data_IF_437952890010
#
_entry.id   IF_437952890010
#
_cell.length_a   1.000
_cell.length_b   1.000
_cell.length_c   1.000
_cell.angle_alpha   90.00
_cell.angle_beta   90.00
_cell.angle_gamma   90.00
#
_symmetry.space_group_name_H-M   'P 1'
#
loop_
_entity.id
_entity.type
_entity.pdbx_description
1 polymer ?
#
# COMPACT_ATOMS: atom_id res chain seq x y z
N UNK A 1 -16.28 13.17 4.65
CA UNK A 1 -15.06 12.97 5.13
C UNK A 1 -14.77 11.31 3.88
N UNK A 2 -13.97 11.74 2.90
CA UNK A 2 -13.72 10.89 1.81
C UNK A 2 -12.36 9.17 1.93
N UNK A 3 -11.94 9.73 3.69
CA UNK A 3 -11.08 8.64 3.89
C UNK A 3 -11.64 8.35 5.07
N UNK A 4 -11.32 6.89 5.84
CA UNK A 4 -11.45 6.83 7.02
C UNK A 4 -10.44 5.21 7.01
N UNK A 5 -9.89 5.23 8.18
CA UNK A 5 -9.44 4.10 8.84
C UNK A 5 -9.93 3.36 9.82
N UNK A 6 -10.60 2.02 9.84
CA UNK A 6 -11.70 1.05 11.25
C UNK A 6 -9.91 0.83 11.38
N UNK A 7 -9.96 1.00 12.73
CA UNK A 7 -8.74 0.41 13.53
C UNK A 7 -8.75 -1.34 14.01
N UNK A 8 -9.81 -1.70 14.51
CA UNK A 8 -10.81 -2.54 14.96
C UNK A 8 -10.24 -3.29 13.66
N UNK A 9 -10.73 -3.12 12.40
CA UNK A 9 -10.79 -4.28 11.50
C UNK A 9 -9.05 -3.58 10.21
N UNK A 10 -8.66 -2.84 10.82
CA UNK A 10 -7.40 -2.69 10.04
C UNK A 10 -7.39 -2.37 8.71
N UNK A 11 -8.67 -1.42 8.39
CA UNK A 11 -8.99 -1.49 6.67
C UNK A 11 -8.47 0.25 6.49
N UNK A 12 -7.92 0.27 5.57
CA UNK A 12 -7.87 2.02 5.04
C UNK A 12 -9.06 2.01 3.89
N UNK A 13 -9.95 2.82 4.21
CA UNK A 13 -11.18 3.09 3.10
C UNK A 13 -11.29 4.38 2.52
N UNK A 14 -11.37 4.73 1.59
CA UNK A 14 -11.20 5.84 0.82
C UNK A 14 -12.64 5.85 -0.46
N UNK A 15 -13.33 6.81 -0.31
CA UNK A 15 -14.26 6.89 -0.73
C UNK A 15 -14.52 7.95 -1.51
N UNK A 16 -15.19 8.06 -2.97
CA UNK A 16 -15.45 9.28 -3.86
C UNK A 16 -16.72 9.27 -3.61
N UNK A 17 -17.39 9.86 -4.41
CA UNK A 17 -19.51 10.52 -4.59
C UNK A 17 -19.26 8.99 -5.11
N UNK A 18 -18.95 8.23 -6.05
CA UNK A 18 -19.42 7.21 -6.80
C UNK A 18 -18.56 5.75 -6.66
N UNK A 19 -17.35 5.77 -6.18
CA UNK A 19 -16.50 4.86 -6.04
C UNK A 19 -15.88 4.63 -4.62
N UNK A 20 -15.60 3.39 -4.41
CA UNK A 20 -15.05 3.35 -2.51
C UNK A 20 -13.39 2.46 -3.65
N UNK A 21 -12.15 2.48 -2.97
CA UNK A 21 -10.90 1.87 -2.81
C UNK A 21 -10.37 1.61 -1.42
N UNK A 22 -10.31 0.49 -1.40
CA UNK A 22 -9.76 -0.53 -0.31
C UNK A 22 -9.04 -1.31 -0.24
N UNK A 23 -8.13 -1.17 1.47
CA UNK A 23 -7.09 -1.98 1.58
C UNK A 23 -6.86 -2.15 3.50
N UNK A 24 -6.19 -3.50 3.67
CA UNK A 24 -6.50 -4.25 4.55
C UNK A 24 -4.77 -4.14 5.20
N UNK A 25 -4.60 -4.21 6.16
CA UNK A 25 -3.05 -4.20 7.31
C UNK A 25 -3.41 -5.81 7.81
N UNK A 26 -2.44 -6.34 7.18
CA UNK A 26 -2.33 -8.10 7.87
C UNK A 26 -1.91 -7.78 8.85
N UNK A 27 -1.59 -9.02 10.41
CA UNK A 27 -0.96 -9.42 11.50
C UNK A 27 0.69 -8.91 10.84
N UNK A 28 0.97 -9.50 10.32
CA UNK A 28 2.60 -9.69 9.98
C UNK A 28 2.94 -7.98 8.97
N UNK A 29 2.09 -7.05 9.17
CA UNK A 29 1.77 -5.20 8.90
C UNK A 29 2.01 -5.67 6.92
N UNK A 30 1.88 -6.59 6.55
CA UNK A 30 2.01 -6.70 4.97
C UNK A 30 0.19 -5.92 4.43
N UNK A 31 0.49 -5.17 3.43
CA UNK A 31 -0.46 -4.24 2.84
C UNK A 31 -1.64 -4.69 1.53
N UNK A 32 -2.36 -5.56 1.74
CA UNK A 32 -3.34 -6.31 0.56
C UNK A 32 -4.70 -5.60 0.45
N UNK A 33 -4.43 -5.30 -0.87
CA UNK A 33 -5.56 -4.62 -1.88
C UNK A 33 -6.95 -5.40 -1.75
N UNK A 34 -8.30 -4.37 -0.91
CA UNK A 34 -9.45 -5.44 -0.85
C UNK A 34 -10.31 -5.31 -2.14
N UNK A 35 -10.25 -4.09 -2.29
CA UNK A 35 -11.35 -3.31 -3.52
C UNK A 35 -11.24 -1.93 -4.57
N UNK A 36 -11.23 -1.92 -5.64
CA UNK A 36 -11.66 -0.74 -6.39
C UNK A 36 -13.07 -0.80 -7.45
N UNK A 37 -13.76 0.05 -7.46
CA UNK A 37 -15.13 -0.26 -7.60
C UNK A 37 -16.18 0.92 -7.20
N UNK A 38 -17.37 0.85 -7.50
CA UNK A 38 -18.75 1.27 -7.11
C UNK A 38 -18.48 1.86 -5.34
N UNK A 39 -19.16 2.54 -5.22
CA UNK A 39 -19.49 2.48 -3.89
C UNK A 39 -19.71 1.66 -3.20
N UNK A 40 -18.98 1.53 -1.95
CA UNK A 40 -19.76 0.78 -1.05
C UNK A 40 -20.35 1.54 0.11
N UNK A 41 -21.37 1.20 0.76
CA UNK A 41 -21.52 1.97 2.31
C UNK A 41 -20.79 1.45 3.56
N UNK A 42 -20.64 0.83 3.96
CA UNK A 42 -19.66 -0.76 4.68
C UNK A 42 -18.44 -0.01 4.60
N UNK A 43 -17.92 -0.17 6.10
CA UNK A 43 -16.61 0.08 6.64
C UNK A 43 -15.91 -1.18 6.43
N UNK A 44 -16.63 -2.16 7.46
CA UNK A 44 -15.82 -3.86 7.15
C UNK A 44 -16.52 -4.31 5.70
N UNK A 45 -15.32 -4.22 4.92
CA UNK A 45 -15.30 -5.17 3.91
C UNK A 45 -14.07 -6.19 3.93
N UNK A 46 -13.78 -6.86 5.16
CA UNK A 46 -12.68 -7.39 4.98
C UNK A 46 -12.90 -9.18 4.82
N UNK A 47 -14.28 -9.11 4.57
CA UNK A 47 -15.00 -10.79 3.89
C UNK A 47 -13.97 -10.37 2.09
N UNK A 48 -13.96 -9.22 1.83
CA UNK A 48 -13.22 -9.48 0.01
C UNK A 48 -12.12 -9.58 0.43
N UNK A 49 -11.06 -10.29 1.63
CA UNK A 49 -9.78 -10.64 1.77
C UNK A 49 -9.90 -12.22 0.96
N UNK A 50 -9.45 -12.49 -0.09
CA UNK A 50 -9.23 -13.79 -0.89
C UNK A 50 -7.90 -14.13 -0.13
N UNK A 51 -8.23 -15.14 0.87
CA UNK A 51 -7.52 -15.94 1.52
C UNK A 51 -7.73 -17.14 0.95
N UNK A 52 -6.54 -18.10 -0.06
CA UNK A 52 -7.18 -19.04 -0.68
C UNK A 52 -7.08 -20.04 0.15
N UNK A 53 -8.55 -20.84 0.50
CA UNK A 53 -9.31 -21.61 1.11
C UNK A 53 -8.57 -22.65 1.16
N UNK A 54 -7.89 -22.98 0.01
CA UNK A 54 -7.35 -24.95 -0.42
C UNK A 54 -6.64 -24.50 -1.69
N UNK A 55 -4.95 -23.88 -1.63
CA UNK A 55 -4.10 -24.32 -2.37
C UNK A 55 -3.01 -25.51 -1.92
N UNK A 56 -2.79 -26.74 -2.18
CA UNK A 56 -1.93 -27.38 -1.87
C UNK A 56 -0.41 -26.54 -1.16
N UNK A 57 -0.03 -26.40 -0.29
CA UNK A 57 1.26 -25.96 -0.01
C UNK A 57 1.09 -24.38 1.03
N UNK A 58 -0.04 -24.07 1.30
CA UNK A 58 -0.27 -23.02 2.14
C UNK A 58 -0.02 -23.39 3.19
N UNK A 59 0.80 -23.17 4.38
CA UNK A 59 1.48 -23.27 5.65
C UNK A 59 0.80 -23.28 7.05
N UNK A 60 -0.05 -23.78 7.46
CA UNK A 60 -1.06 -24.20 8.77
C UNK A 60 -0.72 -23.06 9.82
N UNK A 61 0.48 -22.48 10.20
CA UNK A 61 0.58 -21.11 10.92
C UNK A 61 1.76 -20.15 10.49
N UNK A 62 0.84 -18.50 10.55
CA UNK A 62 1.24 -17.43 10.39
C UNK A 62 0.33 -16.55 9.48
N UNK A 63 -0.63 -16.12 10.22
CA UNK A 63 -1.49 -14.87 9.23
C UNK A 63 -1.62 -15.19 8.01
N UNK A 64 -2.08 -15.81 7.81
CA UNK A 64 -2.87 -16.39 6.19
C UNK A 64 -1.27 -15.91 5.07
N UNK A 65 0.20 -16.02 5.55
CA UNK A 65 1.08 -15.38 4.25
C UNK A 65 2.33 -16.46 4.77
N UNK A 66 1.93 -17.54 4.10
CA UNK A 66 3.49 -18.46 3.71
C UNK A 66 3.97 -17.60 2.49
N UNK A 67 5.09 -17.80 2.38
CA UNK A 67 5.52 -17.34 0.85
C UNK A 67 4.80 -17.95 -0.20
N UNK A 68 4.17 -18.84 -0.54
CA UNK A 68 3.34 -19.19 -1.65
C UNK A 68 2.31 -17.99 -1.36
N UNK A 69 1.98 -17.41 -0.57
CA UNK A 69 0.13 -16.76 -0.41
C UNK A 69 0.90 -14.95 -1.37
N UNK A 70 2.07 -14.35 -1.44
CA UNK A 70 2.05 -13.55 -1.86
C UNK A 70 2.04 -13.26 -3.65
N UNK A 71 2.25 -14.52 -3.95
CA UNK A 71 2.10 -14.86 -5.71
C UNK A 71 0.56 -14.79 -5.95
N UNK A 72 -0.33 -15.33 -4.98
CA UNK A 72 -1.79 -15.28 -5.37
C UNK A 72 -2.55 -14.11 -4.53
N UNK A 73 -1.84 -13.46 -3.38
CA UNK A 73 -2.67 -12.37 -2.93
C UNK A 73 -2.63 -11.25 -3.58
N UNK A 74 -3.42 -9.64 -3.20
CA UNK A 74 -3.80 -8.73 -4.18
C UNK A 74 -3.24 -7.86 -3.37
N UNK A 75 -2.03 -7.13 -3.39
CA UNK A 75 -1.09 -6.86 -2.61
C UNK A 75 -0.95 -5.24 -3.13
N UNK A 76 -1.21 -4.00 -1.94
CA UNK A 76 -1.44 -2.76 -2.46
C UNK A 76 -0.20 -2.12 -3.13
N UNK A 77 1.28 -2.69 -2.54
CA UNK A 77 2.55 -1.82 -3.53
C UNK A 77 3.57 -3.24 -3.56
N UNK A 78 3.35 -4.09 -4.18
CA UNK A 78 4.16 -5.82 -4.18
C UNK A 78 5.40 -4.56 -4.64
N UNK A 79 6.65 -5.65 -4.08
CA UNK A 79 7.99 -5.15 -4.17
C UNK A 79 8.66 -6.60 -4.91
N UNK A 80 10.30 -6.88 -4.87
CA UNK A 80 10.77 -8.01 -5.67
C UNK A 80 11.14 -8.54 -4.69
N UNK A 81 11.21 -10.23 -4.57
CA UNK A 81 12.42 -11.05 -3.76
C UNK A 81 12.11 -11.58 -2.63
N UNK A 82 10.37 -11.23 -2.28
CA UNK A 82 9.38 -12.26 -1.60
C UNK A 82 8.47 -12.91 -1.96
N UNK A 83 9.00 -13.49 -2.65
CA UNK A 83 8.51 -14.61 -3.21
C UNK A 83 6.76 -14.60 -3.62
N UNK A 84 6.93 -13.26 -4.33
CA UNK A 84 5.93 -13.02 -5.36
C UNK A 84 6.73 -13.23 -6.40
N UNK A 85 6.28 -13.44 -7.48
CA UNK A 85 6.83 -13.91 -8.79
C UNK A 85 6.24 -13.17 -10.13
N UNK A 86 5.06 -12.15 -9.92
CA UNK A 86 4.59 -11.13 -10.70
C UNK A 86 5.60 -10.17 -10.98
N UNK A 87 4.83 -9.02 -11.46
CA UNK A 87 5.90 -7.92 -12.17
C UNK A 87 5.41 -6.86 -10.82
N UNK A 88 6.95 -6.10 -9.95
CA UNK A 88 6.64 -5.48 -9.15
C UNK A 88 6.74 -3.96 -8.95
N UNK A 89 5.68 -3.46 -8.09
CA UNK A 89 5.72 -1.83 -8.17
C UNK A 89 7.01 -1.61 -7.49
N UNK A 90 7.86 -1.87 -6.97
CA UNK A 90 9.35 -1.57 -6.74
C UNK A 90 10.08 -3.24 -6.91
N UNK A 91 11.52 -2.53 -7.34
CA UNK A 91 12.56 -3.18 -6.97
C UNK A 91 13.92 -1.87 -7.07
N UNK A 92 14.71 -3.15 -5.85
CA UNK A 92 15.84 -2.75 -5.18
C UNK A 92 16.84 -3.44 -5.01
N UNK A 93 18.34 -2.73 -5.57
CA UNK A 93 19.63 -3.93 -5.20
C UNK A 93 20.48 -3.21 -4.15
N UNK A 94 20.75 -4.08 -3.30
CA UNK A 94 22.05 -3.65 -2.23
C UNK A 94 23.15 -3.88 -2.39
N UNK A 95 24.03 -3.21 -1.70
CA UNK A 95 25.93 -3.44 -2.24
C UNK A 95 25.89 -4.94 -2.76
N UNK A 96 25.24 -5.70 -1.71
CA UNK A 96 25.29 -7.78 -1.46
C UNK A 96 24.68 -8.27 -2.75
N UNK A 97 24.01 -7.73 -3.54
CA UNK A 97 23.63 -8.03 -4.58
C UNK A 97 22.01 -8.44 -4.33
N UNK A 98 21.74 -8.28 -3.21
CA UNK A 98 19.97 -8.79 -2.75
C UNK A 98 19.33 -7.47 -3.40
N UNK A 99 17.88 -8.44 -3.80
CA UNK A 99 16.95 -7.61 -4.15
C UNK A 99 15.47 -7.70 -3.42
N UNK A 100 15.85 -8.48 -2.08
CA UNK A 100 14.48 -8.55 -1.70
C UNK A 100 14.14 -7.07 -0.96
N UNK A 101 12.73 -6.43 -1.13
CA UNK A 101 12.59 -5.80 -0.20
C UNK A 101 10.91 -5.68 0.50
N UNK A 102 10.98 -5.65 1.69
CA UNK A 102 9.85 -5.88 2.04
C UNK A 102 8.64 -4.32 2.80
N UNK A 103 7.70 -4.14 2.26
CA UNK A 103 6.50 -2.83 2.57
C UNK A 103 5.98 -3.09 3.61
N UNK A 104 6.59 -3.05 5.00
CA UNK A 104 5.65 -3.32 5.81
C UNK A 104 4.92 -2.15 6.84
N UNK A 105 3.61 -2.46 6.91
CA UNK A 105 3.07 -0.78 7.38
C UNK A 105 3.51 -0.83 8.93
N UNK A 106 4.04 0.71 9.09
CA UNK A 106 4.49 1.50 10.39
C UNK A 106 3.12 2.41 10.96
N UNK A 107 2.97 2.93 10.28
CA UNK A 107 1.80 4.13 10.51
C UNK A 107 1.34 5.03 9.46
N UNK A 108 0.23 5.76 9.68
CA UNK A 108 -0.25 6.47 8.86
C UNK A 108 -0.80 7.80 8.94
N UNK A 109 -1.55 8.82 8.02
CA UNK A 109 -1.47 10.27 8.61
C UNK A 109 -2.65 10.50 7.39
N UNK A 110 -3.94 10.95 7.99
CA UNK A 110 -4.44 11.69 7.22
C UNK A 110 -4.23 13.16 7.31
N UNK A 111 -4.71 13.82 6.46
CA UNK A 111 -4.56 15.09 6.34
C UNK A 111 -5.43 15.83 4.91
N UNK A 112 -5.93 17.19 5.39
CA UNK A 112 -7.03 17.90 4.20
C UNK A 112 -5.92 18.44 3.41
N UNK A 113 -7.00 18.62 1.74
CA UNK A 113 -5.78 18.85 0.73
C UNK A 113 -5.00 17.52 0.20
N UNK A 114 -4.15 18.49 -1.07
CA UNK A 114 -2.55 17.67 -1.97
C UNK A 114 -1.71 18.14 -1.43
N UNK A 115 -0.78 16.95 -0.97
CA UNK A 115 0.67 18.14 -0.83
C UNK A 115 1.31 17.67 -2.18
N UNK A 116 2.01 18.92 -2.63
CA UNK A 116 3.25 18.90 -4.05
C UNK A 116 4.19 18.27 -3.61
N UNK A 117 4.52 17.56 -4.94
CA UNK A 117 5.06 16.24 -5.30
C UNK A 117 6.57 17.46 -5.66
N UNK A 118 7.99 17.18 -4.55
CA UNK A 118 8.94 18.65 -4.69
C UNK A 118 9.48 18.06 -6.17
N UNK A 119 9.55 18.54 -7.24
CA UNK A 119 10.77 18.62 -8.33
C UNK A 119 9.61 18.45 -9.70
N UNK A 120 8.50 17.71 -9.39
CA UNK A 120 7.51 16.77 -10.34
C UNK A 120 6.26 17.75 -10.28
N UNK A 121 5.45 17.74 -11.74
CA UNK A 121 4.27 18.03 -11.85
C UNK A 121 3.25 17.50 -10.98
N UNK A 122 1.95 17.71 -10.55
CA UNK A 122 1.04 16.79 -9.74
C UNK A 122 -0.25 17.97 -9.95
N UNK A 123 -1.01 16.71 -9.66
CA UNK A 123 -2.42 17.50 -9.29
C UNK A 123 -2.53 18.68 -8.33
N UNK A 124 -3.62 19.33 -7.77
CA UNK A 124 -3.34 20.01 -6.98
C UNK A 124 -4.99 20.24 -6.70
N UNK A 125 -5.06 20.53 -5.23
CA UNK A 125 -6.56 20.65 -4.75
C UNK A 125 -6.41 21.79 -2.95
N UNK A 126 -7.55 22.33 -2.96
CA UNK A 126 -7.13 23.08 -1.73
C UNK A 126 -7.45 22.23 -0.67
N UNK A 127 -7.66 22.72 0.28
CA UNK A 127 -7.46 21.75 1.62
C UNK A 127 -9.23 20.79 1.78
N UNK A 128 -10.30 21.65 0.85
CA UNK A 128 -11.44 21.41 1.33
C UNK A 128 -11.86 20.93 -0.29
N UNK A 129 -11.20 20.66 -0.78
CA UNK A 129 -11.38 19.63 -2.25
C UNK A 129 -10.81 18.53 -2.60
N UNK A 130 -10.03 17.82 -1.36
CA UNK A 130 -9.50 16.79 -1.43
C UNK A 130 -8.80 16.53 0.22
N UNK A 131 -8.59 14.97 0.41
CA UNK A 131 -7.81 14.59 1.70
C UNK A 131 -6.64 13.72 0.71
N UNK A 132 -5.43 13.52 1.86
CA UNK A 132 -4.25 12.91 1.46
C UNK A 132 -4.14 12.07 2.65
N UNK A 133 -4.73 10.43 2.17
CA UNK A 133 -3.65 9.13 3.30
C UNK A 133 -2.28 9.35 2.96
N UNK A 134 -1.64 9.74 3.81
CA UNK A 134 -0.02 8.94 4.00
C UNK A 134 -0.04 7.48 4.84
N UNK A 135 0.70 6.84 4.16
CA UNK A 135 0.97 5.39 5.00
C UNK A 135 2.36 5.15 4.90
N UNK A 136 2.56 5.24 5.84
CA UNK A 136 3.98 4.95 6.13
C UNK A 136 4.63 3.63 6.51
N UNK A 137 5.80 3.09 5.68
CA UNK A 137 6.44 1.60 5.28
C UNK A 137 7.25 1.73 5.72
N UNK A 138 8.12 0.29 6.07
CA UNK A 138 9.77 0.26 6.45
C UNK A 138 10.09 -1.10 5.79
N UNK A 139 11.28 -1.11 5.51
CA UNK A 139 11.91 -2.56 5.08
C UNK A 139 13.37 -2.43 5.98
N UNK A 140 12.83 -3.40 7.19
CA UNK A 140 13.54 -3.97 8.42
C UNK A 140 14.99 -4.39 7.50
N UNK A 141 15.49 -4.59 6.61
CA UNK A 141 16.69 -5.22 6.08
C UNK A 141 17.30 -3.76 5.72
N UNK A 142 16.73 -3.36 4.57
CA UNK A 142 17.51 -2.03 4.19
C UNK A 142 17.25 -0.78 4.15
N UNK A 143 16.53 -0.26 5.72
CA UNK A 143 16.20 0.74 5.73
C UNK A 143 15.90 1.46 5.36
N UNK A 144 15.33 1.49 3.98
CA UNK A 144 14.15 2.56 3.04
C UNK A 144 12.91 2.76 4.14
N UNK A 145 12.61 3.45 4.31
CA UNK A 145 11.07 4.41 4.66
C UNK A 145 10.41 4.10 3.17
N UNK A 146 9.27 4.37 3.32
CA UNK A 146 8.64 4.01 2.02
C UNK A 146 6.95 4.43 2.36
N UNK A 147 6.85 5.89 1.74
CA UNK A 147 5.83 6.24 1.61
C UNK A 147 4.61 6.54 0.74
N UNK A 148 3.56 5.68 1.00
CA UNK A 148 2.44 5.31 -0.03
C UNK A 148 1.50 6.26 0.15
N UNK A 149 1.13 7.10 -0.78
CA UNK A 149 0.17 8.65 -0.59
C UNK A 149 -0.97 8.68 -1.49
N UNK A 150 -2.04 8.59 -0.70
CA UNK A 150 -3.54 8.86 -1.87
C UNK A 150 -3.86 9.73 -1.53
N UNK A 151 -4.21 10.37 -2.63
CA UNK A 151 -5.15 11.73 -2.37
C UNK A 151 -6.64 11.56 -2.69
N UNK A 152 -7.60 11.91 -2.52
CA UNK A 152 -9.16 11.20 -2.70
C UNK A 152 -9.37 12.43 -3.53
N UNK A 153 -10.29 12.32 -4.42
CA UNK A 153 -11.08 14.02 -5.10
C UNK A 153 -12.03 13.68 -5.15
N UNK A 154 -13.37 13.16 -4.03
CA UNK A 154 -14.44 13.51 -4.21
C UNK A 154 -15.38 13.76 -5.23
N UNK A 155 -15.53 14.84 -5.58
CA UNK A 155 -16.38 15.32 -6.63
C UNK A 155 -15.89 14.97 -8.00
N UNK A 156 -14.75 14.51 -8.24
CA UNK A 156 -13.99 14.20 -9.43
C UNK A 156 -14.30 12.77 -9.84
N UNK A 157 -14.36 12.07 -8.61
CA UNK A 157 -14.23 9.85 -8.89
C UNK A 157 -12.88 10.17 -8.85
N UNK A 158 -11.74 10.92 -8.20
CA UNK A 158 -10.54 10.47 -8.72
C UNK A 158 -9.83 10.46 -7.32
N UNK A 159 -8.68 9.25 -7.72
CA UNK A 159 -8.10 8.63 -6.59
C UNK A 159 -6.60 8.99 -7.50
N UNK A 160 -5.72 9.84 -6.66
CA UNK A 160 -4.06 10.00 -7.23
C UNK A 160 -3.37 9.00 -6.27
N UNK A 161 -2.26 7.85 -6.66
CA UNK A 161 -1.26 6.98 -5.72
C UNK A 161 0.00 8.06 -6.64
N UNK A 162 0.91 8.38 -5.12
CA UNK A 162 2.42 8.13 -5.70
C UNK A 162 3.33 8.02 -4.36
N UNK A 163 4.43 7.68 -4.71
CA UNK A 163 5.32 7.10 -3.48
C UNK A 163 6.37 7.73 -3.30
N UNK A 164 6.96 8.02 -2.08
CA UNK A 164 8.10 8.36 -1.63
C UNK A 164 8.98 7.43 -1.03
N UNK A 165 10.22 7.11 -1.92
CA UNK A 165 11.06 6.43 -0.88
C UNK A 165 12.84 6.90 -0.35
N UNK A 166 12.73 6.86 0.89
CA UNK A 166 13.70 7.53 1.08
C UNK A 166 14.72 6.39 1.96
N UNK A 167 16.05 6.35 1.77
CA UNK A 167 17.24 5.57 2.33
C UNK A 167 17.61 6.34 3.79
N UNK A 168 17.20 5.51 4.81
CA UNK A 168 17.51 5.66 5.98
C UNK A 168 18.81 5.07 6.59
N UNK A 169 19.28 3.95 5.78
CA UNK A 169 20.04 3.01 6.12
C UNK A 169 21.36 3.16 6.29
N UNK A 170 22.49 2.31 6.28
CA UNK A 170 23.61 2.78 6.41
C UNK A 170 24.25 2.43 5.15
N UNK A 171 23.91 1.61 3.99
CA UNK A 171 24.51 1.77 2.67
C UNK A 171 23.55 2.36 1.56
N UNK A 172 24.48 2.20 0.42
CA UNK A 172 23.91 2.50 -0.98
C UNK A 172 23.05 1.54 -1.21
N UNK A 173 21.80 1.72 -1.68
CA UNK A 173 20.92 0.91 -2.52
C UNK A 173 20.30 1.51 -4.13
N UNK A 174 20.25 0.57 -4.31
CA UNK A 174 20.27 0.77 -6.42
C UNK A 174 18.63 0.30 -6.47
N UNK A 175 18.07 2.21 -7.27
CA UNK A 175 16.35 1.69 -7.26
C UNK A 175 16.67 1.37 -8.74
N UNK A 176 15.97 0.51 -8.77
CA UNK A 176 16.10 -0.15 -10.15
C UNK A 176 14.80 -0.02 -10.97
N UNK A 177 13.51 -0.15 -10.30
CA UNK A 177 12.14 0.62 -10.54
C UNK A 177 11.75 0.99 -9.61
N UNK A 178 10.62 1.82 -10.12
CA UNK A 178 8.95 2.15 -9.22
C UNK A 178 8.35 2.54 -10.22
N UNK A 179 7.31 2.81 -10.18
CA UNK A 179 5.65 3.06 -10.49
C UNK A 179 4.71 3.03 -9.57
#
# INVERSE_FOLDING_TARGET
MSIVFDENKRVFKLDTEKSSYAFHITDSRNLLHLYYGGYIPETDITHMLRIPNDEPFVPAVHDAMGPHSFDCAPIEFPTSGVADFREPAMQVMDINGMSACECYYKDYRISNGKPKLKGLPATYAADDEAQTLEVFCYDPHSGLDITLMYSVFPKFDVITRSVKVENNGLAAIDLRRII
#
